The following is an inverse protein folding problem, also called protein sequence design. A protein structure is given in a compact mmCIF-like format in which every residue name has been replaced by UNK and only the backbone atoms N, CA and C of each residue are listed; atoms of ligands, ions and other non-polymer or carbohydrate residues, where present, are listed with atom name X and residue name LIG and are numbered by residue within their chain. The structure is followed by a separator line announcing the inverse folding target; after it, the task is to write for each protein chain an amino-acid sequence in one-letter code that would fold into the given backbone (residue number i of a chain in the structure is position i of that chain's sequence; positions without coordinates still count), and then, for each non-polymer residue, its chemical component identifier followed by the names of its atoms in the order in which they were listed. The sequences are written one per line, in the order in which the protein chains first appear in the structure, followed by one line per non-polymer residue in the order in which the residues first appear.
data_IF_722608434757
#
_entry.id   IF_722608434757
#
_cell.length_a   1.000
_cell.length_b   1.000
_cell.length_c   1.000
_cell.angle_alpha   90.00
_cell.angle_beta   90.00
_cell.angle_gamma   90.00
#
_symmetry.space_group_name_H-M   'P 1'
#
loop_
_entity.id
_entity.type
_entity.pdbx_description
1 polymer ?
#
# COMPACT_ATOMS: atom_id res chain seq x y z
N UNK A 1 9.62 -2.71 -14.34
CA UNK A 1 8.39 -1.81 -13.52
C UNK A 1 7.43 -2.87 -12.67
N UNK A 2 6.79 -2.03 -11.19
CA UNK A 2 6.41 -3.03 -10.35
C UNK A 2 4.58 -3.94 -11.04
N UNK A 3 4.26 -4.71 -10.78
CA UNK A 3 3.42 -5.60 -10.91
C UNK A 3 1.89 -4.76 -10.53
N UNK A 4 2.19 -4.36 -9.33
CA UNK A 4 1.05 -3.27 -8.52
C UNK A 4 1.52 -2.56 -8.13
N UNK A 5 0.43 -1.42 -8.09
CA UNK A 5 1.29 0.17 -6.75
C UNK A 5 -0.40 0.20 -6.62
N UNK A 6 0.35 0.47 -4.73
CA UNK A 6 -0.99 1.24 -3.57
C UNK A 6 -0.87 1.77 -2.92
N UNK A 7 -1.97 2.26 -2.73
CA UNK A 7 -2.36 3.89 -2.07
C UNK A 7 -3.44 3.56 -1.07
N UNK A 8 -3.33 4.62 -0.32
CA UNK A 8 -4.50 4.55 0.78
C UNK A 8 -5.50 5.71 0.43
N UNK A 9 -6.99 4.92 0.99
CA UNK A 9 -8.17 5.98 0.74
C UNK A 9 -7.94 7.24 0.94
N UNK A 10 -7.08 7.54 1.51
CA UNK A 10 -7.08 9.38 2.58
C UNK A 10 -6.06 9.95 0.94
N UNK A 11 -4.92 9.21 0.92
CA UNK A 11 -4.57 9.44 -0.48
C UNK A 11 -5.60 9.74 -1.92
N UNK A 12 -6.26 8.68 -2.20
CA UNK A 12 -6.78 8.36 -3.49
C UNK A 12 -8.36 9.77 -3.18
N UNK A 13 -8.72 9.49 -1.92
CA UNK A 13 -9.56 10.66 -1.95
C UNK A 13 -9.11 12.62 -1.86
N UNK A 14 -7.60 12.48 -1.55
CA UNK A 14 -7.18 13.69 -1.30
C UNK A 14 -6.99 14.23 -2.67
N UNK A 15 -6.46 13.23 -3.56
CA UNK A 15 -5.72 13.68 -4.83
C UNK A 15 -6.05 13.20 -6.08
N UNK A 16 -7.08 11.97 -6.06
CA UNK A 16 -7.55 11.43 -7.23
C UNK A 16 -6.65 11.20 -8.06
N UNK A 17 -5.60 10.03 -7.74
CA UNK A 17 -4.54 9.98 -8.56
C UNK A 17 -4.71 9.48 -9.66
N UNK A 18 -3.80 8.96 -10.69
CA UNK A 18 -4.44 8.28 -12.20
C UNK A 18 -3.75 6.80 -11.54
N UNK A 19 -2.51 6.33 -11.16
CA UNK A 19 -2.10 5.34 -11.18
C UNK A 19 -1.65 4.81 -11.97
N UNK A 20 -1.24 5.62 -13.11
CA UNK A 20 -0.22 4.80 -14.05
C UNK A 20 1.00 5.57 -14.49
N UNK A 21 1.59 4.93 -15.49
CA UNK A 21 3.27 5.22 -15.97
C UNK A 21 3.08 6.23 -17.37
N UNK A 22 3.69 7.02 -17.06
CA UNK A 22 3.82 8.43 -18.11
C UNK A 22 5.47 8.64 -18.68
N UNK A 23 4.97 9.02 -19.98
CA UNK A 23 6.54 9.74 -19.75
C UNK A 23 7.43 8.68 -20.50
N UNK A 24 7.02 7.20 -20.64
CA UNK A 24 7.88 6.41 -21.17
C UNK A 24 8.35 6.61 -22.53
N UNK A 25 9.69 6.17 -22.63
CA UNK A 25 10.21 5.97 -23.98
C UNK A 25 9.38 5.38 -25.26
N UNK A 26 9.44 5.94 -26.33
CA UNK A 26 8.72 5.00 -27.02
C UNK A 26 9.39 3.87 -27.71
N UNK A 27 8.30 2.25 -27.54
CA UNK A 27 8.96 1.28 -27.60
C UNK A 27 7.96 0.52 -28.25
N UNK A 28 8.18 -0.27 -29.35
CA UNK A 28 7.58 -1.27 -30.06
C UNK A 28 6.75 -2.31 -29.38
N UNK A 29 7.14 -2.61 -27.96
CA UNK A 29 6.08 -3.48 -27.14
C UNK A 29 5.74 -2.68 -26.45
N UNK A 30 4.11 -2.81 -25.81
CA UNK A 30 3.60 -2.44 -25.08
C UNK A 30 3.90 -2.68 -23.69
N UNK A 31 4.19 -1.47 -22.78
CA UNK A 31 4.72 -1.60 -21.14
C UNK A 31 3.38 -1.61 -20.69
N UNK A 32 4.42 -2.74 -19.59
CA UNK A 32 4.07 -3.58 -18.18
C UNK A 32 3.49 -2.05 -17.70
N UNK A 33 2.18 -2.12 -18.04
CA UNK A 33 1.26 -1.09 -16.59
C UNK A 33 0.96 -1.47 -15.37
N UNK A 34 1.48 -1.08 -14.04
CA UNK A 34 1.00 -1.14 -12.41
C UNK A 34 -0.44 -1.34 -12.90
N UNK A 35 -0.68 -2.44 -11.45
CA UNK A 35 -2.18 -2.68 -11.64
C UNK A 35 -2.77 -1.49 -10.48
N UNK A 36 -3.49 -0.66 -10.46
CA UNK A 36 -4.12 0.44 -9.26
C UNK A 36 -4.47 -0.38 -8.05
N UNK A 37 -4.17 -0.39 -7.15
CA UNK A 37 -4.72 -0.98 -5.70
C UNK A 37 -4.71 -0.02 -4.42
N UNK A 38 -6.05 -0.06 -4.23
CA UNK A 38 -6.51 0.93 -3.00
C UNK A 38 -6.63 0.65 -2.39
N UNK A 39 -6.09 0.91 -0.97
CA UNK A 39 -6.76 -0.05 0.43
C UNK A 39 -8.08 0.94 0.97
N UNK A 40 -9.09 0.24 0.96
CA UNK A 40 -10.29 1.04 1.55
C UNK A 40 -11.50 0.55 2.38
N UNK A 41 -11.11 0.13 3.46
CA UNK A 41 -11.67 -0.50 4.66
C UNK A 41 -13.43 -0.35 4.60
N UNK A 42 -13.84 0.66 4.26
CA UNK A 42 -15.39 0.93 4.13
C UNK A 42 -15.89 1.67 2.94
N UNK A 43 -14.87 1.15 2.05
CA UNK A 43 -15.99 1.65 0.11
C UNK A 43 -16.06 2.98 -0.25
N UNK A 44 -15.40 4.09 0.51
CA UNK A 44 -15.27 5.49 0.30
C UNK A 44 -15.19 5.95 -0.75
N UNK A 45 -14.48 5.25 -1.84
CA UNK A 45 -13.50 5.73 -3.13
C UNK A 45 -15.12 5.97 -3.78
N UNK A 46 -14.66 7.13 -4.92
CA UNK A 46 -15.76 7.82 -5.67
C UNK A 46 -16.05 6.50 -6.71
N UNK A 47 -16.54 5.98 -7.50
CA UNK A 47 -17.00 5.63 -8.68
C UNK A 47 -16.88 6.64 -10.34
N UNK A 48 -16.33 7.63 -10.00
CA UNK A 48 -16.01 8.48 -10.64
C UNK A 48 -14.36 8.97 -10.36
N UNK A 49 -13.59 8.33 -9.53
CA UNK A 49 -12.33 8.93 -9.65
C UNK A 49 -11.56 8.54 -11.05
N UNK A 50 -10.36 9.31 -11.27
CA UNK A 50 -9.29 9.46 -12.33
C UNK A 50 -9.30 7.50 -12.80
N UNK A 51 -9.11 7.07 -11.71
CA UNK A 51 -8.50 5.91 -12.48
C UNK A 51 -9.51 4.63 -12.76
N UNK A 52 -10.40 4.83 -12.18
CA UNK A 52 -11.69 3.90 -12.53
C UNK A 52 -12.09 4.40 -14.34
N UNK A 53 -11.67 5.78 -14.07
CA UNK A 53 -11.97 6.44 -15.48
C UNK A 53 -11.10 5.86 -16.56
N UNK A 54 -9.82 5.88 -16.58
CA UNK A 54 -8.42 5.49 -16.81
C UNK A 54 -9.12 4.02 -17.66
N UNK A 55 -9.21 3.01 -16.45
CA UNK A 55 -9.75 1.82 -16.41
C UNK A 55 -11.12 1.77 -17.67
N UNK A 56 -12.06 2.52 -17.72
CA UNK A 56 -13.29 2.35 -18.79
C UNK A 56 -12.51 3.23 -20.21
N UNK A 57 -11.85 4.11 -20.32
CA UNK A 57 -11.34 4.34 -21.13
C UNK A 57 -10.21 3.57 -22.34
N UNK A 58 -9.85 2.35 -21.37
CA UNK A 58 -8.93 2.02 -22.34
C UNK A 58 -7.38 2.16 -21.52
N UNK A 59 -6.98 3.14 -20.73
CA UNK A 59 -6.09 3.71 -20.83
C UNK A 59 -5.15 3.44 -19.58
N UNK A 60 -5.79 2.82 -18.69
CA UNK A 60 -5.30 1.84 -17.09
C UNK A 60 -5.88 0.39 -17.00
N UNK A 61 -5.50 -0.18 -16.23
CA UNK A 61 -5.42 -2.12 -15.71
C UNK A 61 -6.66 -1.62 -14.64
N UNK A 62 -7.77 -2.24 -15.10
CA UNK A 62 -8.61 -2.99 -13.79
C UNK A 62 -8.63 -2.58 -12.24
N UNK A 63 -8.80 -1.28 -11.67
CA UNK A 63 -8.57 -1.15 -10.42
C UNK A 63 -8.61 -2.08 -9.35
N UNK A 64 -8.34 -2.48 -8.30
CA UNK A 64 -8.71 -3.28 -6.98
C UNK A 64 -8.30 -2.36 -6.03
N UNK A 65 -9.95 -2.91 -5.21
CA UNK A 65 -10.48 -2.18 -3.71
C UNK A 65 -9.90 -3.55 -2.88
N UNK A 66 -8.91 -3.33 -2.15
CA UNK A 66 -9.04 -3.72 -0.52
C UNK A 66 -9.59 -3.58 0.46
N UNK A 67 -11.11 -4.25 0.70
CA UNK A 67 -11.84 -3.82 1.73
C UNK A 67 -12.27 -4.68 2.85
N UNK A 68 -12.40 -4.28 4.21
CA UNK A 68 -12.88 -5.38 5.44
C UNK A 68 -13.73 -6.22 4.90
N UNK A 69 -13.34 -7.19 5.43
CA UNK A 69 -14.64 -8.43 5.35
C UNK A 69 -15.76 -7.86 7.02
N UNK A 70 -15.33 -7.02 7.78
CA UNK A 70 -16.24 -6.74 8.53
C UNK A 70 -16.89 -5.79 8.44
N UNK A 71 -18.39 -5.93 8.82
CA UNK A 71 -19.53 -5.35 8.09
C UNK A 71 -20.01 -4.27 9.74
N UNK A 72 -19.33 -4.67 10.89
CA UNK A 72 -19.72 -4.01 12.49
C UNK A 72 -19.44 -2.90 12.26
N UNK A 73 -18.70 -1.98 11.50
CA UNK A 73 -18.34 -0.43 11.85
C UNK A 73 -19.05 0.17 10.68
N UNK A 74 -19.55 -0.35 9.77
CA UNK A 74 -20.57 0.91 8.70
C UNK A 74 -21.74 1.17 9.55
N UNK A 75 -21.17 2.42 9.94
CA UNK A 75 -22.57 3.78 10.36
C UNK A 75 -23.44 3.23 8.93
N UNK A 76 -24.67 2.95 9.56
CA UNK A 76 -25.64 3.15 8.21
C UNK A 76 -26.41 4.55 8.98
N UNK A 77 -25.83 5.44 8.26
CA UNK A 77 -26.29 6.78 8.04
C UNK A 77 -27.80 6.08 7.47
N UNK A 78 -28.76 6.24 8.43
CA UNK A 78 -30.27 6.30 7.87
C UNK A 78 -30.65 6.98 6.45
N UNK A 79 -29.74 7.60 5.49
CA UNK A 79 -29.90 8.68 4.58
C UNK A 79 -29.23 8.65 3.32
N UNK A 80 -28.04 7.25 3.56
CA UNK A 80 -26.84 7.08 2.87
C UNK A 80 -27.42 5.63 2.10
N UNK A 81 -26.42 5.47 1.18
CA UNK A 81 -26.31 4.19 0.14
C UNK A 81 -25.41 3.24 0.94
N UNK A 82 -26.16 1.87 1.74
CA UNK A 82 -25.06 1.36 2.19
C UNK A 82 -24.03 0.57 1.70
N UNK A 83 -22.96 -0.21 2.22
CA UNK A 83 -22.27 -0.80 2.30
C UNK A 83 -22.18 -1.82 0.94
N UNK A 84 -23.38 -2.37 1.03
CA UNK A 84 -23.94 -3.05 -0.68
C UNK A 84 -23.70 -2.00 -1.38
N UNK A 85 -24.33 -1.59 -1.44
CA UNK A 85 -24.74 -0.08 -2.62
C UNK A 85 -23.22 0.39 -3.41
N UNK A 86 -22.51 0.98 -1.97
CA UNK A 86 -21.34 1.28 -2.36
C UNK A 86 -20.43 0.17 -3.09
N UNK A 87 -20.24 -1.39 -2.20
CA UNK A 87 -19.73 -2.01 -3.59
C UNK A 87 -20.26 -2.75 -4.77
N UNK A 88 -21.37 -2.51 -5.43
CA UNK A 88 -22.25 -2.46 -6.08
C UNK A 88 -21.47 -1.74 -6.91
N UNK A 89 -22.00 -0.51 -6.94
CA UNK A 89 -21.56 0.94 -7.55
C UNK A 89 -20.16 0.83 -7.91
N UNK A 90 -18.92 0.38 -6.89
CA UNK A 90 -17.32 0.58 -7.40
C UNK A 90 -17.49 -0.45 -8.55
N UNK A 91 -17.93 -1.92 -8.27
CA UNK A 91 -17.94 -2.93 -9.47
C UNK A 91 -18.38 -2.61 -10.95
N UNK A 92 -19.88 -1.67 -10.58
CA UNK A 92 -20.35 -1.30 -11.76
C UNK A 92 -19.89 -0.54 -12.51
N UNK A 93 -18.94 0.62 -11.93
CA UNK A 93 -17.49 1.41 -12.68
C UNK A 93 -16.59 0.76 -13.22
N UNK A 94 -16.31 -0.56 -12.76
CA UNK A 94 -14.83 -1.52 -13.02
C UNK A 94 -14.56 -1.77 -12.12
N UNK A 95 -14.08 -1.56 -10.86
CA UNK A 95 -13.75 -1.93 -9.93
C UNK A 95 -13.77 -3.52 -9.53
N UNK A 96 -12.28 -3.65 -9.24
CA UNK A 96 -12.68 -5.40 -8.88
C UNK A 96 -12.37 -5.17 -7.37
N UNK A 97 -13.77 -5.65 -6.48
CA UNK A 97 -13.85 -5.14 -4.58
C UNK A 97 -13.23 -6.57 -4.12
N UNK A 98 -12.28 -6.80 -3.52
CA UNK A 98 -11.60 -7.88 -2.92
C UNK A 98 -11.77 -7.73 -1.14
N UNK A 99 -12.52 -8.64 -0.88
CA UNK A 99 -12.84 -8.33 0.82
C UNK A 99 -11.49 -8.91 1.67
N UNK A 100 -11.22 -8.54 2.58
CA UNK A 100 -9.39 -8.90 3.53
C UNK A 100 -10.04 -8.76 5.06
N UNK A 101 -9.52 -9.96 5.71
CA UNK A 101 -9.36 -9.85 7.05
C UNK A 101 -8.85 -8.60 7.90
N UNK A 102 -9.27 -7.92 9.02
CA UNK A 102 -8.67 -7.47 10.17
C UNK A 102 -9.23 -7.01 10.95
N UNK A 103 -8.98 -5.98 11.96
CA UNK A 103 -9.58 -5.81 12.99
C UNK A 103 -9.35 -4.16 13.33
N UNK A 104 -10.50 -3.58 14.22
CA UNK A 104 -10.91 -2.35 14.09
C UNK A 104 -10.55 -1.42 13.20
N UNK A 105 -11.50 -1.72 12.20
CA UNK A 105 -11.77 -1.04 10.73
C UNK A 105 -11.06 -0.97 10.43
N UNK A 106 -9.11 -1.56 10.53
CA UNK A 106 -8.50 -1.71 9.75
C UNK A 106 -8.23 -2.96 8.81
N UNK A 107 -6.76 -2.87 7.90
CA UNK A 107 -7.18 -4.17 6.77
C UNK A 107 -5.93 -4.69 7.12
N UNK A 108 -5.72 -6.19 7.55
CA UNK A 108 -4.11 -6.56 7.60
C UNK A 108 -3.45 -6.79 6.49
N UNK A 109 -2.17 -6.17 6.77
CA UNK A 109 -1.36 -5.98 5.58
C UNK A 109 -0.58 -7.39 5.37
N UNK A 110 -0.47 -8.22 6.23
CA UNK A 110 -0.15 -9.51 5.72
C UNK A 110 -1.32 -10.42 4.64
N UNK A 111 -2.60 -10.35 5.64
CA UNK A 111 -3.53 -10.76 4.60
C UNK A 111 -3.75 -10.15 2.90
N UNK A 112 -3.48 -8.47 3.19
CA UNK A 112 -3.91 -8.23 1.60
C UNK A 112 -2.45 -8.46 0.89
N UNK A 113 -1.43 -8.58 1.63
CA UNK A 113 0.05 -9.38 0.55
C UNK A 113 -0.36 -10.50 -0.20
N UNK A 114 -0.63 -11.66 1.02
CA UNK A 114 -1.46 -12.81 0.27
C UNK A 114 -2.14 -12.63 -0.48
N UNK A 115 -3.28 -11.77 -0.67
CA UNK A 115 -4.21 -12.03 -1.69
C UNK A 115 -3.82 -11.76 -2.82
N UNK A 116 -3.13 -10.49 -2.60
CA UNK A 116 -2.33 -10.04 -4.22
C UNK A 116 -1.03 -11.00 -4.74
N UNK A 117 -0.53 -12.00 -3.61
CA UNK A 117 0.32 -13.16 -4.36
C UNK A 117 -0.54 -13.98 -4.62
N UNK A 118 -1.63 -14.51 -4.56
CA UNK A 118 -2.69 -15.42 -5.03
C UNK A 118 -3.19 -14.97 -6.56
N UNK A 119 -3.19 -13.70 -6.90
CA UNK A 119 -3.62 -12.92 -8.02
C UNK A 119 -3.03 -12.66 -8.88
N UNK A 120 -1.34 -13.11 -8.64
CA UNK A 120 -0.09 -12.91 -9.46
C UNK A 120 0.45 -11.22 -9.32
N UNK A 121 0.40 -10.53 -8.26
CA UNK A 121 1.14 -9.58 -7.72
C UNK A 121 2.50 -10.19 -6.60
N UNK A 122 3.70 -10.10 -7.66
CA UNK A 122 5.11 -10.35 -6.88
C UNK A 122 6.08 -9.37 -6.95
N UNK A 123 5.41 -8.09 -7.13
CA UNK A 123 6.41 -6.69 -6.64
C UNK A 123 5.20 -5.69 -6.44
N UNK A 124 5.16 -5.30 -5.44
CA UNK A 124 4.10 -4.06 -5.19
C UNK A 124 4.96 -2.82 -4.95
N UNK A 125 4.46 -1.57 -5.57
CA UNK A 125 5.05 0.03 -5.19
C UNK A 125 4.26 0.13 -4.10
N UNK A 126 4.51 1.00 -2.70
CA UNK A 126 3.62 1.14 -1.95
C UNK A 126 3.65 2.93 -2.24
N UNK A 127 2.93 3.71 -2.16
CA UNK A 127 3.18 5.56 -2.29
C UNK A 127 1.64 5.70 -1.24
N UNK A 128 2.28 7.58 -0.94
CA UNK A 128 1.16 7.48 -0.81
C UNK A 128 0.34 7.38 0.71
N UNK A 129 -0.07 8.22 2.01
CA UNK A 129 -0.79 8.16 3.12
C UNK A 129 0.59 7.33 3.92
N UNK A 130 1.01 8.49 5.00
CA UNK A 130 1.22 8.15 6.24
C UNK A 130 1.08 6.66 6.96
N UNK A 131 0.10 6.42 7.28
CA UNK A 131 -0.61 5.63 7.77
C UNK A 131 0.12 4.25 6.97
N UNK A 132 -0.42 3.88 6.04
CA UNK A 132 -0.25 2.45 4.87
C UNK A 132 1.26 2.55 5.16
N UNK A 133 2.15 3.73 4.63
CA UNK A 133 3.43 3.65 5.15
C UNK A 133 3.61 2.92 6.06
N UNK A 134 3.54 3.60 7.54
CA UNK A 134 3.89 3.22 8.74
C UNK A 134 3.06 1.61 9.39
N UNK A 135 2.10 1.15 8.42
CA UNK A 135 1.53 -0.52 8.51
C UNK A 135 2.19 -1.57 7.87
N UNK A 136 2.99 -0.68 6.66
CA UNK A 136 4.12 -2.14 6.18
C UNK A 136 5.14 -1.43 7.09
N UNK A 137 5.52 -0.81 7.06
CA UNK A 137 6.98 -0.39 8.37
C UNK A 137 7.08 -1.64 9.91
N UNK A 138 5.45 -1.31 10.59
CA UNK A 138 5.78 -1.47 11.88
C UNK A 138 5.50 -3.71 11.57
N UNK A 139 4.77 -4.10 10.38
CA UNK A 139 4.79 -5.61 9.67
C UNK A 139 6.17 -6.15 10.04
N UNK A 140 7.16 -5.09 9.86
CA UNK A 140 8.90 -5.45 9.58
C UNK A 140 9.16 -5.73 10.63
N UNK A 141 8.83 -5.29 12.31
CA UNK A 141 8.90 -5.01 13.58
C UNK A 141 8.42 -6.67 14.40
N UNK A 142 7.15 -7.52 13.95
CA UNK A 142 6.17 -8.36 14.36
C UNK A 142 6.25 -9.74 13.76
N UNK A 143 6.97 -10.17 12.81
CA UNK A 143 7.39 -11.35 12.11
C UNK A 143 7.33 -12.54 13.16
N UNK A 144 6.74 -13.05 13.70
CA UNK A 144 6.51 -14.38 14.37
C UNK A 144 5.82 -15.07 13.57
N UNK A 145 6.53 -15.87 13.10
CA UNK A 145 5.85 -17.02 12.25
C UNK A 145 5.55 -18.48 13.23
N UNK A 146 4.11 -19.40 12.97
CA UNK A 146 4.18 -20.26 13.56
C UNK A 146 4.16 -21.55 12.27
N UNK A 147 4.95 -22.32 13.13
CA UNK A 147 5.23 -23.73 12.04
C UNK A 147 4.58 -24.73 11.52
N UNK A 148 3.71 -24.24 10.78
CA UNK A 148 2.69 -25.49 9.88
C UNK A 148 3.20 -26.84 10.11
N UNK A 149 4.40 -27.68 10.27
CA UNK A 149 4.69 -28.69 10.79
C UNK A 149 4.75 -29.20 11.88
N UNK A 150 5.13 -27.93 13.03
CA UNK A 150 5.15 -28.22 14.54
C UNK A 150 4.37 -27.40 15.63
N UNK A 151 3.39 -26.30 14.95
CA UNK A 151 2.39 -25.42 15.73
C UNK A 151 3.41 -24.31 16.22
N UNK A 152 4.38 -24.55 17.21
CA UNK A 152 5.63 -24.19 17.61
C UNK A 152 5.96 -22.48 17.09
N UNK A 153 5.85 -21.29 17.94
CA UNK A 153 6.48 -20.25 17.32
C UNK A 153 7.62 -20.15 17.13
N UNK A 154 8.06 -20.01 15.77
CA UNK A 154 9.90 -19.66 15.25
C UNK A 154 9.63 -18.59 14.97
N UNK A 155 10.93 -17.56 15.59
CA UNK A 155 10.99 -15.96 14.68
C UNK A 155 11.13 -16.32 13.04
N UNK A 156 10.27 -16.12 12.34
CA UNK A 156 11.16 -15.93 10.97
C UNK A 156 11.83 -14.25 11.17
N UNK A 157 13.25 -14.94 11.48
CA UNK A 157 14.46 -13.59 11.63
C UNK A 157 14.62 -13.30 10.49
N UNK A 158 14.08 -12.73 9.56
CA UNK A 158 14.86 -11.57 9.04
C UNK A 158 14.21 -11.29 7.33
N UNK A 159 12.37 -11.30 7.38
CA UNK A 159 12.17 -10.84 6.11
C UNK A 159 10.98 -10.53 6.49
N UNK A 160 10.70 -9.29 6.93
CA UNK A 160 9.91 -7.94 7.14
C UNK A 160 8.91 -7.71 5.30
N UNK A 161 7.90 -7.44 5.92
CA UNK A 161 7.11 -7.03 4.52
C UNK A 161 7.96 -5.75 3.26
N UNK A 162 8.68 -5.64 3.72
CA UNK A 162 9.71 -3.78 3.25
C UNK A 162 10.44 -4.71 2.74
N UNK A 163 11.19 -4.95 1.01
CA UNK A 163 12.13 -4.89 0.49
C UNK A 163 12.85 -3.75 0.47
N UNK A 164 12.55 -2.81 0.00
CA UNK A 164 13.47 -1.36 -0.34
C UNK A 164 12.54 -0.16 0.27
N UNK A 165 13.24 0.75 0.65
CA UNK A 165 12.86 2.26 0.92
C UNK A 165 13.22 2.77 0.46
N UNK A 166 12.54 3.90 -0.65
CA UNK A 166 13.24 5.12 -1.25
C UNK A 166 12.37 6.22 -0.42
N UNK A 167 13.10 7.29 -0.60
CA UNK A 167 13.18 8.03 0.08
C UNK A 167 13.55 9.70 -0.57
N UNK A 168 12.67 10.31 -0.95
CA UNK A 168 12.94 11.94 -1.92
C UNK A 168 12.76 12.81 -0.26
N UNK A 169 14.12 13.57 -0.60
CA UNK A 169 14.40 14.40 0.67
C UNK A 169 14.37 15.94 -0.40
N UNK A 170 13.26 16.86 -0.53
CA UNK A 170 13.75 18.25 -1.05
C UNK A 170 14.13 19.37 0.51
N UNK A 171 14.79 20.29 -0.85
CA UNK A 171 15.76 21.03 0.42
C UNK A 171 14.62 22.14 0.80
N UNK A 172 14.04 21.81 1.65
CA UNK A 172 12.47 22.73 2.12
C UNK A 172 12.00 22.62 3.25
N UNK A 173 11.69 23.05 4.31
CA UNK A 173 11.44 23.10 5.65
C UNK A 173 10.25 23.30 5.56
N UNK A 174 9.29 22.65 6.12
CA UNK A 174 7.50 22.38 5.80
C UNK A 174 6.84 23.83 6.38
N UNK A 175 7.51 23.09 8.14
CA UNK A 175 7.27 23.66 9.67
C UNK A 175 6.27 22.64 9.97
N UNK A 176 5.45 23.10 11.31
CA UNK A 176 4.77 22.08 12.20
C UNK A 176 2.95 22.07 11.35
N UNK A 177 2.83 22.53 10.41
CA UNK A 177 1.79 22.30 9.52
C UNK A 177 2.21 20.77 8.65
N UNK A 178 2.91 20.49 8.80
CA UNK A 178 3.70 19.65 7.56
C UNK A 178 2.75 17.88 8.47
N UNK A 179 2.49 17.58 7.16
CA UNK A 179 2.06 15.59 7.61
C UNK A 179 3.67 14.87 8.03
N UNK A 180 3.77 15.07 9.23
CA UNK A 180 4.95 13.88 9.67
C UNK A 180 4.92 12.35 9.42
N UNK A 181 6.23 11.72 8.96
CA UNK A 181 6.37 10.22 8.77
C UNK A 181 6.17 9.51 9.96
N UNK A 182 5.51 8.91 10.37
CA UNK A 182 6.70 7.95 12.15
C UNK A 182 5.89 8.83 13.03
N UNK A 183 4.82 10.02 13.35
CA UNK A 183 4.55 10.28 14.34
C UNK A 183 4.01 9.74 15.33
N UNK A 184 3.91 8.48 15.15
CA UNK A 184 2.98 6.99 15.82
C UNK A 184 4.00 6.21 16.07
N UNK A 185 5.53 5.97 15.36
CA UNK A 185 6.29 5.04 14.80
C UNK A 185 7.46 5.21 16.41
N UNK A 186 7.53 4.48 17.53
CA UNK A 186 8.17 4.18 18.50
C UNK A 186 9.48 3.82 17.65
N UNK A 187 10.53 4.71 18.43
CA UNK A 187 12.31 4.37 17.80
C UNK A 187 12.26 2.90 17.67
N UNK A 188 11.45 1.92 18.57
CA UNK A 188 11.65 0.45 18.47
C UNK A 188 11.22 -0.50 17.29
N UNK A 189 9.98 0.07 16.46
CA UNK A 189 9.31 -0.09 15.48
C UNK A 189 9.68 0.33 14.13
N UNK A 190 10.92 0.78 13.92
CA UNK A 190 11.40 1.20 12.54
C UNK A 190 12.98 0.01 12.55
N UNK A 191 12.90 -1.00 11.05
CA UNK A 191 14.04 -1.52 11.42
C UNK A 191 15.26 -0.97 10.87
N UNK A 192 15.88 -1.96 11.75
CA UNK A 192 17.54 -1.36 11.18
C UNK A 192 17.82 -1.20 9.80
N UNK A 193 18.18 -0.64 9.02
CA UNK A 193 18.42 -0.37 7.69
C UNK A 193 19.76 0.10 7.47
N UNK A 194 20.10 -0.21 5.91
CA UNK A 194 21.18 -0.41 5.16
C UNK A 194 21.35 0.46 4.06
N UNK A 195 22.07 1.28 3.70
CA UNK A 195 22.22 2.19 2.98
C UNK A 195 22.57 1.35 1.55
N UNK A 196 21.91 1.83 0.51
CA UNK A 196 22.07 1.40 -0.78
C UNK A 196 22.76 2.18 -1.40
N UNK A 197 21.82 3.15 -1.90
CA UNK A 197 22.67 3.87 -2.96
C UNK A 197 22.04 5.69 -2.28
N UNK A 198 22.44 6.80 -2.89
CA UNK A 198 22.20 8.13 -2.68
C UNK A 198 22.53 8.40 -4.43
N UNK A 199 21.27 9.13 -4.82
CA UNK A 199 21.55 10.06 -6.30
C UNK A 199 20.96 11.19 -5.79
N UNK A 200 21.13 12.59 -6.26
CA UNK A 200 20.82 13.81 -6.86
C UNK A 200 20.06 14.06 -7.90
N UNK A 201 19.00 14.64 -8.11
CA UNK A 201 18.30 14.37 -8.86
C UNK A 201 17.52 16.11 -8.81
N UNK A 202 17.71 16.45 -9.62
CA UNK A 202 17.58 18.15 -9.90
C UNK A 202 17.76 18.64 -8.60
N UNK A 203 16.80 19.14 -7.56
CA UNK A 203 17.54 19.66 -5.86
C UNK A 203 17.56 18.97 -5.14
N UNK A 204 16.92 17.56 -5.68
CA UNK A 204 16.36 16.94 -4.27
C UNK A 204 17.59 15.45 -4.62
N UNK A 205 17.36 14.72 -3.09
CA UNK A 205 18.21 13.71 -2.65
C UNK A 205 17.38 12.67 -2.74
N UNK A 206 17.82 11.58 -3.34
CA UNK A 206 16.65 10.29 -3.26
C UNK A 206 17.75 9.25 -2.83
N UNK A 207 17.61 8.71 -1.71
CA UNK A 207 18.25 7.90 -1.30
C UNK A 207 17.28 6.49 -0.99
N UNK A 208 17.91 5.09 -1.57
CA UNK A 208 17.68 3.63 -1.62
C UNK A 208 18.19 2.70 -0.12
N UNK A 209 17.35 2.61 0.71
CA UNK A 209 18.14 1.62 2.06
C UNK A 209 16.93 0.62 2.02
N UNK A 210 17.79 -0.64 2.46
CA UNK A 210 17.04 -1.60 2.22
C UNK A 210 16.96 -1.84 4.43
N UNK A 211 15.43 -2.34 4.41
CA UNK A 211 16.05 -3.46 6.08
C UNK A 211 16.80 -4.41 5.89
N UNK A 212 18.01 -4.27 6.95
CA UNK A 212 19.01 -5.27 7.40
C UNK A 212 18.26 -6.64 7.75
N UNK A 213 18.72 -7.77 7.30
CA UNK A 213 18.20 -8.99 7.45
C UNK A 213 19.30 -9.80 8.41
N UNK A 214 19.31 -9.90 9.68
CA UNK A 214 20.19 -10.62 10.33
C UNK A 214 20.32 -10.54 11.79
N UNK A 215 20.45 -11.94 12.60
CA UNK A 215 20.61 -12.21 13.74
C UNK A 215 20.68 -11.14 15.21
N UNK A 216 19.89 -11.00 15.68
CA UNK A 216 21.11 -10.45 16.89
C UNK A 216 21.50 -11.46 17.66
N UNK A 217 22.88 -12.02 17.86
CA UNK A 217 23.34 -12.33 18.50
C UNK A 217 23.75 -12.07 19.56
N UNK A 218 22.86 -12.38 20.88
CA UNK A 218 23.19 -12.13 22.60
C UNK A 218 24.02 -12.65 22.60
N UNK A 219 25.30 -11.49 23.00
CA UNK A 219 26.30 -12.39 24.01
C UNK A 219 25.61 -12.16 25.49
#
# INVERSE_FOLDING_TARGET
MHDGIMVGIGTALNDDPQLNTRHLPTSETPYHIPRPIILDSSLRLSPHCKVLKNFAAGTGRRPWIMCSLDQLHCHHSESGPGRADRKKALQEAGARVIEVSGSDGLLSITDVLRQLRNLGIHSLMVEGGARVIGSFLSEVSSSCVTDPATAQPYRDEGRGVVDMLVVTVAPTFVGDDGIGYGIDMSGNQVPSIEHVRTEVIGRDAVFAVRPKTGLVATT
#
